data_IF_090084477276
#
_entry.id   IF_090084477276
#
_cell.length_a   1.000
_cell.length_b   1.000
_cell.length_c   1.000
_cell.angle_alpha   90.00
_cell.angle_beta   90.00
_cell.angle_gamma   90.00
#
_symmetry.space_group_name_H-M   'P 1'
#
loop_
_entity.id
_entity.type
_entity.pdbx_description
1 polymer ?
#
# COMPACT_ATOMS: atom_id res chain seq x y z
N UNK A 1 -16.55 -32.22 -9.59
CA UNK A 1 -15.75 -31.21 -9.43
C UNK A 1 -14.59 -31.84 -8.41
N UNK A 2 -12.93 -31.79 -8.76
CA UNK A 2 -12.27 -31.93 -7.41
C UNK A 2 -12.06 -30.76 -6.81
N UNK A 3 -11.94 -30.24 -5.85
CA UNK A 3 -11.43 -29.40 -5.27
C UNK A 3 -9.98 -29.13 -5.75
N UNK A 4 -9.46 -28.20 -6.61
CA UNK A 4 -8.24 -27.88 -6.78
C UNK A 4 -7.69 -27.12 -5.30
N UNK A 5 -6.30 -28.18 -4.75
CA UNK A 5 -5.66 -27.85 -3.60
C UNK A 5 -5.43 -26.13 -3.43
N UNK A 6 -5.88 -25.37 -2.62
CA UNK A 6 -5.25 -24.09 -2.92
C UNK A 6 -4.45 -23.72 -2.23
N UNK A 7 -3.45 -23.12 -3.55
CA UNK A 7 -2.37 -23.06 -3.76
C UNK A 7 -2.07 -22.34 -2.19
N UNK A 8 -0.93 -22.02 -1.64
CA UNK A 8 -0.34 -21.41 -0.26
C UNK A 8 -0.34 -20.08 -0.98
N UNK A 9 -1.10 -18.88 0.09
CA UNK A 9 -0.92 -17.57 -0.55
C UNK A 9 0.83 -17.51 -0.69
N UNK A 10 0.87 -16.57 -1.72
CA UNK A 10 2.12 -15.93 -2.02
C UNK A 10 2.35 -14.61 -1.06
N UNK A 11 3.24 -14.57 -0.09
CA UNK A 11 3.80 -13.41 0.50
C UNK A 11 3.67 -12.15 -0.19
N UNK A 12 2.46 -11.40 0.91
CA UNK A 12 2.04 -9.81 0.26
C UNK A 12 3.69 -9.53 0.28
N UNK A 13 4.08 -8.55 -0.67
CA UNK A 13 4.77 -7.45 -0.33
C UNK A 13 4.03 -6.46 0.06
N UNK A 14 5.01 -5.58 1.06
CA UNK A 14 4.26 -4.32 1.87
C UNK A 14 5.52 -3.33 1.67
N UNK A 15 5.34 -2.11 1.79
CA UNK A 15 6.13 -0.86 1.73
C UNK A 15 7.01 -1.21 3.04
N UNK A 16 8.32 -0.65 3.04
CA UNK A 16 8.88 -0.49 4.29
C UNK A 16 7.88 0.90 5.59
N UNK A 17 8.26 0.18 6.40
CA UNK A 17 7.60 1.68 7.42
C UNK A 17 8.11 2.91 7.23
N UNK A 18 9.49 3.22 6.74
CA UNK A 18 10.65 4.49 6.44
C UNK A 18 9.78 4.70 5.24
N UNK A 19 9.53 3.93 3.82
CA UNK A 19 9.28 4.51 3.09
C UNK A 19 7.84 4.71 3.30
N UNK A 20 7.06 4.34 4.12
CA UNK A 20 5.48 5.06 4.11
C UNK A 20 5.33 6.64 4.73
N UNK A 21 6.50 6.96 5.70
CA UNK A 21 6.85 7.75 6.50
C UNK A 21 7.54 8.88 5.63
N UNK A 22 8.37 8.29 4.80
CA UNK A 22 9.02 9.47 3.47
C UNK A 22 7.85 9.89 2.88
N UNK A 23 7.05 9.41 2.15
CA UNK A 23 5.64 9.70 1.62
C UNK A 23 4.77 10.42 2.41
N UNK A 24 4.27 10.05 3.75
CA UNK A 24 3.94 11.19 4.91
C UNK A 24 4.46 12.26 4.59
N UNK A 25 5.66 12.55 4.96
CA UNK A 25 6.52 14.00 5.13
C UNK A 25 6.34 14.74 3.29
N UNK A 26 6.71 13.66 2.76
CA UNK A 26 6.75 14.73 1.58
C UNK A 26 5.57 15.48 1.09
N UNK A 27 4.15 14.66 1.57
CA UNK A 27 3.13 15.28 1.31
C UNK A 27 2.55 15.90 2.59
N UNK A 28 3.48 16.63 3.49
CA UNK A 28 3.13 17.54 4.40
C UNK A 28 1.98 18.59 4.28
N UNK A 29 1.76 19.04 3.13
CA UNK A 29 0.95 20.16 2.46
C UNK A 29 -0.31 19.24 1.84
N UNK A 30 -0.80 17.48 1.76
CA UNK A 30 -1.32 17.04 1.08
C UNK A 30 -2.71 17.08 2.36
N UNK A 31 -4.02 17.19 1.69
CA UNK A 31 -5.09 17.44 2.41
C UNK A 31 -5.91 16.13 2.68
N UNK A 32 -4.74 14.84 2.19
CA UNK A 32 -5.33 13.70 2.51
C UNK A 32 -4.77 12.24 2.35
N UNK A 33 -4.70 11.37 2.29
CA UNK A 33 -4.56 9.83 1.33
C UNK A 33 -4.77 9.82 0.36
N UNK A 34 -6.00 9.94 0.10
CA UNK A 34 -6.38 10.45 -1.42
C UNK A 34 -5.70 11.06 -2.44
N UNK A 35 -5.20 11.94 -2.00
CA UNK A 35 -4.39 12.90 -2.24
C UNK A 35 -2.39 12.48 -2.52
N UNK A 36 -2.22 11.70 -1.31
CA UNK A 36 -1.17 10.98 -1.36
C UNK A 36 -1.33 10.02 -2.72
N UNK A 37 -2.23 8.84 -2.44
CA UNK A 37 -2.72 8.16 -3.70
C UNK A 37 -2.56 8.23 -5.18
N UNK A 38 -2.78 9.68 -5.96
CA UNK A 38 -2.72 10.04 -6.84
C UNK A 38 -1.83 10.73 -7.17
N UNK A 39 -0.57 11.15 -6.40
CA UNK A 39 0.45 11.58 -6.28
C UNK A 39 1.56 10.88 -6.56
N UNK A 40 1.62 9.62 -5.74
CA UNK A 40 2.60 8.88 -5.97
C UNK A 40 2.23 7.17 -6.83
N UNK A 41 0.69 7.16 -7.41
CA UNK A 41 0.02 5.72 -7.82
C UNK A 41 -0.08 4.58 -7.05
N UNK A 42 -0.10 5.06 -5.64
CA UNK A 42 -0.46 4.30 -4.37
C UNK A 42 -1.70 4.00 -4.65
N UNK A 43 -2.00 2.46 -3.34
CA UNK A 43 -3.67 2.45 -3.25
C UNK A 43 -3.63 2.67 -1.58
N UNK A 44 -5.02 2.92 -1.44
CA UNK A 44 -4.86 3.51 0.38
C UNK A 44 -4.23 2.71 1.12
N UNK A 45 -4.55 0.96 0.67
CA UNK A 45 -4.18 0.19 1.49
C UNK A 45 -2.90 0.32 1.61
N UNK A 46 -1.95 0.27 0.49
CA UNK A 46 -0.56 0.79 0.65
C UNK A 46 0.02 1.73 1.40
N UNK A 47 -1.04 2.43 1.72
CA UNK A 47 -0.23 3.65 3.02
C UNK A 47 -0.69 3.36 4.62
N UNK A 48 -2.26 2.73 4.11
CA UNK A 48 -2.67 1.70 5.72
C UNK A 48 -2.33 0.89 6.39
N UNK A 49 -2.04 0.23 5.72
CA UNK A 49 -1.14 -1.36 6.34
C UNK A 49 -0.14 -0.92 6.82
#
# INVERSE_FOLDING_TARGET
MEAMGRRKPRPRRSFTPEFKAEIVELCQGATGLGQIVKDFDLTETGVRE
#
